data_IF_872575933551
#
_entry.id   IF_872575933551
#
_cell.length_a   1.000
_cell.length_b   1.000
_cell.length_c   1.000
_cell.angle_alpha   90.00
_cell.angle_beta   90.00
_cell.angle_gamma   90.00
#
_symmetry.space_group_name_H-M   'P 1'
#
loop_
_entity.id
_entity.type
_entity.pdbx_description
1 polymer ?
#
# COMPACT_ATOMS: atom_id res chain seq x y z
N UNK A 1 -123.38 -25.80 -26.05
CA UNK A 1 -123.70 -26.49 -24.62
C UNK A 1 -123.06 -27.46 -24.79
N UNK A 2 -122.23 -27.56 -23.56
CA UNK A 2 -122.64 -28.11 -22.33
C UNK A 2 -121.73 -29.59 -21.91
N UNK A 3 -120.45 -29.06 -21.58
CA UNK A 3 -120.32 -29.80 -20.24
C UNK A 3 -120.04 -31.38 -20.33
N UNK A 4 -119.00 -31.45 -19.96
CA UNK A 4 -118.14 -32.71 -18.62
C UNK A 4 -116.78 -32.96 -18.59
N UNK A 5 -116.76 -32.92 -17.11
CA UNK A 5 -115.97 -33.05 -16.37
C UNK A 5 -114.54 -34.29 -16.59
N UNK A 6 -113.42 -33.97 -15.94
CA UNK A 6 -112.75 -34.45 -15.36
C UNK A 6 -112.68 -35.74 -14.98
N UNK A 7 -111.15 -36.65 -15.14
CA UNK A 7 -111.03 -37.90 -15.11
C UNK A 7 -109.14 -37.55 -14.40
N UNK A 8 -109.34 -37.62 -12.68
CA UNK A 8 -107.54 -36.87 -12.41
C UNK A 8 -106.87 -38.64 -12.34
N UNK A 9 -105.73 -38.37 -12.96
CA UNK A 9 -105.02 -39.39 -13.09
C UNK A 9 -104.04 -38.96 -12.24
N UNK A 10 -103.58 -40.07 -11.38
CA UNK A 10 -102.27 -39.99 -9.93
C UNK A 10 -101.12 -39.22 -10.62
N UNK A 11 -100.32 -38.23 -9.93
CA UNK A 11 -99.24 -37.54 -10.20
C UNK A 11 -97.59 -38.99 -10.68
N UNK A 12 -97.32 -38.07 -11.74
CA UNK A 12 -95.87 -38.99 -11.81
C UNK A 12 -94.43 -38.46 -10.23
N UNK A 13 -94.05 -39.29 -10.73
CA UNK A 13 -92.81 -39.45 -9.53
C UNK A 13 -91.76 -37.98 -9.36
N UNK A 14 -91.81 -37.21 -8.67
CA UNK A 14 -90.63 -35.70 -8.97
C UNK A 14 -89.20 -36.57 -8.97
N UNK A 15 -88.32 -35.99 -9.99
CA UNK A 15 -87.40 -36.41 -10.19
C UNK A 15 -86.17 -36.20 -9.12
N UNK A 16 -85.03 -37.31 -8.94
CA UNK A 16 -84.39 -37.40 -7.77
C UNK A 16 -83.15 -35.82 -7.87
N UNK A 17 -83.29 -34.78 -6.82
CA UNK A 17 -82.41 -34.34 -6.72
C UNK A 17 -81.00 -34.52 -7.06
N UNK A 18 -80.18 -34.02 -7.99
CA UNK A 18 -79.05 -34.37 -8.29
C UNK A 18 -78.36 -33.80 -6.81
N UNK A 19 -77.08 -34.54 -6.56
CA UNK A 19 -76.17 -34.50 -5.25
C UNK A 19 -75.87 -33.05 -5.38
N UNK A 20 -75.57 -32.18 -4.54
CA UNK A 20 -74.84 -31.17 -4.37
C UNK A 20 -73.10 -31.19 -5.18
N UNK A 21 -73.23 -29.58 -5.82
CA UNK A 21 -71.91 -29.87 -6.35
C UNK A 21 -70.89 -29.09 -5.08
N UNK A 22 -69.71 -30.43 -5.23
CA UNK A 22 -68.53 -30.17 -4.72
C UNK A 22 -68.02 -28.75 -5.31
N UNK A 23 -67.99 -27.97 -4.34
CA UNK A 23 -67.50 -26.58 -4.41
C UNK A 23 -66.08 -27.05 -4.56
N UNK A 24 -65.24 -26.67 -5.87
CA UNK A 24 -63.85 -27.30 -5.94
C UNK A 24 -62.86 -26.38 -4.79
N UNK A 25 -61.90 -27.16 -3.91
CA UNK A 25 -61.40 -27.17 -2.67
C UNK A 25 -60.68 -25.47 -3.07
N UNK A 26 -60.35 -24.51 -1.82
CA UNK A 26 -59.73 -23.30 -2.30
C UNK A 26 -58.33 -23.74 -2.66
N UNK A 27 -58.13 -22.99 -4.02
CA UNK A 27 -56.79 -22.66 -4.23
C UNK A 27 -55.82 -22.66 -3.70
N UNK A 28 -54.84 -22.87 -2.90
CA UNK A 28 -53.56 -22.80 -2.06
C UNK A 28 -53.06 -21.52 -3.10
N UNK A 29 -53.04 -20.63 -2.47
CA UNK A 29 -52.42 -19.17 -2.75
C UNK A 29 -50.53 -19.49 -2.65
N UNK A 30 -49.93 -20.09 -3.51
CA UNK A 30 -48.49 -20.04 -3.38
C UNK A 30 -47.88 -18.99 -2.59
N UNK A 31 -47.17 -19.38 -1.79
CA UNK A 31 -46.16 -18.76 -0.72
C UNK A 31 -45.60 -17.51 -1.43
N UNK A 32 -45.17 -16.23 -1.35
CA UNK A 32 -44.47 -15.17 -1.93
C UNK A 32 -42.70 -15.98 -2.02
N UNK A 33 -42.21 -15.58 -2.57
CA UNK A 33 -40.90 -16.28 -3.24
C UNK A 33 -40.04 -15.46 -2.31
N UNK A 34 -39.05 -16.27 -1.40
CA UNK A 34 -38.55 -16.23 -0.20
C UNK A 34 -37.60 -14.57 -0.62
N UNK A 35 -37.86 -13.93 -0.09
CA UNK A 35 -36.86 -12.70 -0.36
C UNK A 35 -35.60 -13.36 0.43
N UNK A 36 -34.39 -13.03 -0.86
CA UNK A 36 -32.67 -13.56 -0.10
C UNK A 36 -32.72 -13.16 1.20
N UNK A 37 -32.07 -13.58 2.09
CA UNK A 37 -31.35 -13.88 3.35
C UNK A 37 -30.94 -11.95 3.30
N UNK A 38 -30.98 -11.06 4.42
CA UNK A 38 -30.37 -10.00 4.05
C UNK A 38 -28.91 -10.15 4.11
N UNK A 39 -28.18 -9.79 3.09
CA UNK A 39 -26.63 -9.59 3.17
C UNK A 39 -26.34 -9.47 4.36
N UNK A 40 -25.36 -10.15 5.44
CA UNK A 40 -24.71 -9.57 6.18
C UNK A 40 -23.93 -8.21 6.17
N UNK A 41 -24.54 -7.12 6.39
CA UNK A 41 -23.84 -6.03 6.52
C UNK A 41 -22.44 -5.99 7.51
N UNK A 42 -21.74 -6.63 6.99
CA UNK A 42 -20.48 -6.63 7.59
C UNK A 42 -20.38 -5.32 7.87
N UNK A 43 -19.58 -4.65 9.39
CA UNK A 43 -19.25 -3.74 9.31
C UNK A 43 -17.62 -4.11 8.33
N UNK A 44 -17.67 -3.21 7.48
CA UNK A 44 -16.56 -2.93 7.08
C UNK A 44 -15.16 -2.21 7.74
N UNK A 45 -14.38 -2.52 8.46
CA UNK A 45 -13.00 -1.62 9.40
C UNK A 45 -12.20 -0.74 8.31
N UNK A 46 -12.12 0.18 9.15
CA UNK A 46 -10.80 1.15 8.15
C UNK A 46 -9.68 0.37 7.43
N UNK A 47 -9.01 -0.83 8.45
CA UNK A 47 -8.29 -1.61 7.90
C UNK A 47 -8.58 -1.99 6.15
N UNK A 48 -10.17 -2.40 5.70
CA UNK A 48 -10.57 -3.01 4.85
C UNK A 48 -10.68 -1.79 3.45
N UNK A 49 -11.11 -0.60 4.15
CA UNK A 49 -11.04 0.76 3.44
C UNK A 49 -9.37 1.35 2.61
N UNK A 50 -9.01 0.36 3.59
CA UNK A 50 -7.44 1.47 2.94
C UNK A 50 -6.64 0.20 2.17
N UNK A 51 -7.16 -1.05 2.05
CA UNK A 51 -6.92 -1.77 1.09
C UNK A 51 -6.75 -0.81 -0.35
N UNK A 52 -5.43 -1.57 -0.67
CA UNK A 52 -5.73 -0.92 -2.40
C UNK A 52 -6.82 -1.84 -3.39
N UNK A 53 -7.55 -0.86 -3.98
CA UNK A 53 -9.32 -1.57 -4.64
C UNK A 53 -8.16 -2.09 -5.65
N UNK A 54 -8.95 -3.36 -6.67
CA UNK A 54 -8.65 -3.56 -7.83
C UNK A 54 -8.84 -2.25 -8.84
N UNK A 55 -8.26 -1.95 -9.51
CA UNK A 55 -8.00 -0.75 -10.44
C UNK A 55 -8.83 -1.31 -11.75
N UNK A 56 -9.46 -2.51 -11.92
CA UNK A 56 -10.17 -3.17 -12.56
C UNK A 56 -12.04 -2.37 -12.03
N UNK A 57 -12.08 -1.82 -12.77
CA UNK A 57 -13.67 -1.28 -11.74
C UNK A 57 -14.56 -0.84 -13.00
N UNK A 58 -15.96 -1.07 -13.22
CA UNK A 58 -17.44 -0.72 -13.87
C UNK A 58 -17.92 0.62 -13.91
N UNK A 59 -17.18 1.49 -13.17
CA UNK A 59 -17.50 3.16 -12.76
C UNK A 59 -17.38 3.34 -13.99
N UNK A 60 -18.47 5.01 -14.55
CA UNK A 60 -18.38 5.70 -15.16
C UNK A 60 -17.66 6.95 -15.05
N UNK A 61 -17.26 7.63 -16.32
CA UNK A 61 -16.02 8.72 -16.11
C UNK A 61 -16.05 9.96 -15.07
N UNK A 62 -17.74 10.21 -15.17
CA UNK A 62 -17.75 11.18 -14.06
C UNK A 62 -18.08 10.78 -12.83
N UNK A 63 -18.24 9.24 -12.41
CA UNK A 63 -17.84 8.89 -11.28
C UNK A 63 -16.57 8.41 -10.60
N UNK A 64 -15.77 7.75 -12.24
CA UNK A 64 -14.13 7.70 -11.88
C UNK A 64 -13.40 9.17 -11.54
N UNK A 65 -13.66 10.25 -11.98
CA UNK A 65 -12.83 11.15 -11.73
C UNK A 65 -13.50 11.97 -10.55
N UNK A 66 -14.56 12.12 -10.08
CA UNK A 66 -14.72 12.72 -8.83
C UNK A 66 -14.42 11.11 -7.64
N UNK A 67 -14.05 10.26 -8.03
CA UNK A 67 -13.68 9.62 -6.56
C UNK A 67 -12.21 9.52 -6.77
N UNK A 68 -11.71 9.89 -7.55
CA UNK A 68 -10.02 10.09 -7.93
C UNK A 68 -9.41 11.10 -7.56
N UNK A 69 -10.41 12.42 -7.78
CA UNK A 69 -10.55 13.72 -6.56
C UNK A 69 -10.48 13.41 -5.92
N UNK A 70 -10.58 13.03 -4.61
CA UNK A 70 -10.87 12.76 -2.85
C UNK A 70 -9.14 12.40 -2.69
N UNK A 71 -9.08 13.76 -2.11
CA UNK A 71 -7.60 13.75 -1.35
C UNK A 71 -7.88 13.76 0.38
N UNK A 72 -7.06 12.62 1.00
CA UNK A 72 -7.42 13.24 2.32
C UNK A 72 -6.57 14.26 2.86
N UNK A 73 -7.75 15.11 3.37
CA UNK A 73 -7.47 16.55 4.19
C UNK A 73 -6.23 16.08 5.24
N UNK A 74 -6.58 15.66 6.14
CA UNK A 74 -5.69 15.21 7.29
C UNK A 74 -4.84 13.91 6.55
N UNK A 75 -3.36 15.07 7.02
CA UNK A 75 -2.05 14.37 6.51
C UNK A 75 -1.46 13.16 6.88
N UNK A 76 -1.40 13.27 8.33
CA UNK A 76 -1.09 11.97 9.18
C UNK A 76 -2.17 11.11 8.81
N UNK A 77 -1.00 9.98 8.69
CA UNK A 77 -1.76 8.74 8.10
C UNK A 77 -1.76 7.65 9.49
N UNK A 78 -2.96 7.03 9.62
CA UNK A 78 -2.89 6.73 11.50
C UNK A 78 -2.56 5.39 11.61
N UNK A 79 -1.99 4.68 9.93
CA UNK A 79 -1.22 3.21 10.62
C UNK A 79 0.31 3.45 10.64
N UNK A 80 0.99 2.42 11.04
CA UNK A 80 2.15 2.40 11.15
C UNK A 80 2.39 2.38 9.44
N UNK A 81 3.36 2.92 8.66
CA UNK A 81 3.10 2.36 7.49
C UNK A 81 4.63 1.31 7.52
N UNK A 82 3.92 0.63 7.06
CA UNK A 82 4.83 -0.79 7.00
C UNK A 82 5.56 -0.03 5.29
N UNK A 83 7.17 -0.59 5.47
CA UNK A 83 8.01 0.04 4.04
C UNK A 83 7.55 -0.55 2.30
N UNK A 84 6.65 0.52 2.14
CA UNK A 84 5.96 0.19 0.71
C UNK A 84 6.83 -0.43 -0.22
N UNK A 85 7.62 -0.20 -0.64
CA UNK A 85 8.27 -0.74 -1.10
C UNK A 85 9.17 -2.21 -1.02
N UNK A 86 9.21 -2.33 0.15
CA UNK A 86 9.59 -3.87 0.36
C UNK A 86 9.35 -5.12 -0.84
N UNK A 87 8.22 -5.22 -1.21
CA UNK A 87 7.96 -6.56 -2.12
C UNK A 87 8.80 -6.49 -3.08
N UNK A 88 8.74 -5.54 -3.68
CA UNK A 88 9.50 -4.73 -5.34
C UNK A 88 10.94 -4.73 -4.88
N UNK A 89 11.81 -4.80 -3.48
CA UNK A 89 13.03 -4.78 -3.32
C UNK A 89 13.39 -6.57 -2.73
N UNK A 90 12.58 -7.08 -1.98
CA UNK A 90 12.20 -8.63 -2.26
C UNK A 90 12.56 -9.08 -3.64
N UNK A 91 11.98 -8.64 -4.79
CA UNK A 91 11.74 -9.36 -5.91
C UNK A 91 12.74 -8.86 -6.49
N UNK A 92 13.26 -7.44 -6.72
CA UNK A 92 14.96 -6.99 -7.11
C UNK A 92 15.91 -7.62 -6.55
N UNK A 93 16.00 -7.89 -5.57
CA UNK A 93 17.35 -8.74 -4.65
C UNK A 93 17.10 -10.19 -4.66
N UNK A 94 16.33 -11.16 -5.06
CA UNK A 94 15.81 -12.48 -5.05
C UNK A 94 16.89 -13.04 -5.85
N UNK A 95 17.36 -14.09 -5.29
CA UNK A 95 18.50 -14.99 -6.07
C UNK A 95 19.67 -14.47 -6.81
N UNK A 96 20.28 -13.67 -5.55
CA UNK A 96 21.38 -12.57 -5.70
C UNK A 96 21.88 -12.59 -4.59
N UNK A 97 21.88 -13.83 -3.63
CA UNK A 97 22.00 -13.64 -2.01
C UNK A 97 23.52 -13.38 -1.86
N UNK A 98 24.46 -12.85 -1.23
CA UNK A 98 26.05 -12.82 -0.86
C UNK A 98 26.11 -11.65 -1.92
N UNK A 99 25.66 -11.15 -3.23
CA UNK A 99 25.87 -9.86 -3.70
C UNK A 99 25.88 -8.36 -3.11
N UNK A 100 24.97 -8.57 -2.00
CA UNK A 100 24.29 -7.09 -1.12
C UNK A 100 24.46 -7.28 0.39
N UNK A 101 24.52 -6.39 0.80
CA UNK A 101 24.11 -6.04 2.17
C UNK A 101 23.04 -4.95 2.34
N UNK A 102 21.81 -5.24 3.41
CA UNK A 102 21.10 -4.33 3.86
C UNK A 102 21.28 -4.09 5.07
N UNK A 103 21.01 -2.70 5.10
CA UNK A 103 20.90 -2.05 6.85
C UNK A 103 19.61 -1.49 6.48
N UNK A 104 18.77 -1.61 7.81
CA UNK A 104 17.95 -0.40 8.06
C UNK A 104 17.24 0.20 9.16
N UNK A 105 17.27 1.40 8.49
CA UNK A 105 17.04 2.27 9.78
C UNK A 105 15.59 2.65 9.85
N UNK A 106 14.74 2.31 10.55
CA UNK A 106 13.68 2.88 10.88
C UNK A 106 12.77 3.58 12.41
N UNK A 107 11.86 4.31 12.09
CA UNK A 107 11.20 4.75 13.33
C UNK A 107 11.59 4.18 14.26
N UNK A 108 11.89 4.66 15.79
CA UNK A 108 11.84 3.94 17.05
C UNK A 108 10.73 3.02 17.32
N UNK A 109 9.22 3.94 16.95
CA UNK A 109 8.38 3.37 17.70
C UNK A 109 7.56 2.23 16.34
N UNK A 110 8.34 2.24 15.22
CA UNK A 110 8.30 0.39 14.40
C UNK A 110 8.23 -0.45 14.98
N UNK A 111 7.21 -1.11 14.81
CA UNK A 111 7.33 -2.47 15.58
C UNK A 111 7.09 -3.36 14.75
N UNK A 112 6.97 -2.51 13.37
CA UNK A 112 6.87 -3.87 12.42
C UNK A 112 7.86 -5.04 11.80
N UNK A 113 6.85 -6.38 12.62
CA UNK A 113 7.88 -7.80 12.27
C UNK A 113 7.82 -8.47 10.83
N UNK A 114 9.12 -8.69 10.26
CA UNK A 114 9.45 -8.93 9.07
C UNK A 114 9.73 -10.23 8.92
N UNK A 115 9.12 -11.32 8.34
CA UNK A 115 9.08 -12.65 8.14
C UNK A 115 10.69 -13.12 8.09
N UNK A 116 11.05 -14.27 8.74
CA UNK A 116 12.35 -14.78 8.96
C UNK A 116 13.08 -15.25 7.07
N UNK A 117 12.12 -15.33 6.41
CA UNK A 117 12.42 -15.59 4.82
C UNK A 117 12.51 -14.02 4.15
N UNK A 118 12.43 -12.95 4.49
CA UNK A 118 12.47 -11.47 3.78
C UNK A 118 14.24 -11.21 3.45
N UNK A 119 14.14 -10.48 3.22
CA UNK A 119 15.77 -9.74 3.00
C UNK A 119 16.11 -8.81 3.73
N UNK A 120 15.06 -8.15 4.44
CA UNK A 120 14.32 -7.32 5.77
C UNK A 120 15.33 -8.04 6.97
N UNK A 121 15.02 -9.45 7.51
CA UNK A 121 14.88 -9.90 8.15
C UNK A 121 16.15 -9.54 9.29
N UNK A 122 16.10 -9.50 10.01
CA UNK A 122 17.58 -8.99 11.28
C UNK A 122 18.20 -7.67 10.75
N UNK A 123 18.11 -7.11 9.78
CA UNK A 123 18.56 -6.10 9.20
C UNK A 123 18.99 -4.46 9.94
N UNK A 124 17.88 -4.42 10.64
CA UNK A 124 17.19 -2.95 11.40
C UNK A 124 18.44 -2.69 12.14
N UNK A 125 18.70 -1.89 12.45
CA UNK A 125 19.72 -1.51 13.02
C UNK A 125 18.90 -0.40 14.19
N UNK A 126 19.40 -0.53 15.66
CA UNK A 126 18.73 0.70 16.84
C UNK A 126 18.62 2.33 16.58
N UNK A 127 18.04 2.89 16.97
CA UNK A 127 18.14 3.87 17.27
C UNK A 127 16.84 4.58 18.30
N UNK A 128 17.24 6.15 18.72
CA UNK A 128 16.99 6.77 19.79
C UNK A 128 16.06 7.79 19.63
N UNK A 129 17.18 8.63 18.44
CA UNK A 129 16.34 9.83 18.16
C UNK A 129 16.13 10.15 16.92
N UNK A 130 14.87 11.04 16.35
CA UNK A 130 14.27 11.72 15.11
C UNK A 130 13.97 13.12 14.93
N UNK A 131 14.39 13.73 13.90
CA UNK A 131 14.89 15.00 13.61
C UNK A 131 16.05 15.02 12.45
N UNK A 132 16.21 16.64 11.67
CA UNK A 132 17.11 16.36 10.93
C UNK A 132 18.54 16.50 10.73
N UNK A 133 18.90 16.96 12.32
CA UNK A 133 20.01 16.29 12.59
C UNK A 133 20.74 14.66 12.50
N UNK A 134 19.32 14.34 13.11
CA UNK A 134 19.13 13.01 13.39
C UNK A 134 18.86 12.11 12.37
N UNK A 135 18.91 12.60 10.97
CA UNK A 135 18.70 12.19 9.46
C UNK A 135 20.39 11.92 9.16
N UNK A 136 20.93 12.88 9.83
CA UNK A 136 22.45 12.75 8.87
C UNK A 136 22.98 11.93 10.30
N UNK A 137 22.87 11.50 11.52
CA UNK A 137 23.47 11.15 12.68
C UNK A 137 22.83 9.05 12.35
N UNK A 138 21.44 9.22 11.91
CA UNK A 138 21.26 8.16 10.82
C UNK A 138 21.82 7.29 9.99
N UNK A 139 22.11 8.31 8.88
CA UNK A 139 22.84 7.99 7.51
C UNK A 139 24.21 7.65 7.95
N UNK A 140 24.98 8.14 9.02
CA UNK A 140 26.40 7.73 9.33
C UNK A 140 26.45 6.29 10.00
N UNK A 141 24.84 6.29 11.78
CA UNK A 141 25.07 5.13 11.74
C UNK A 141 25.00 3.79 10.65
N UNK A 142 23.97 4.18 9.70
CA UNK A 142 23.74 2.69 8.45
C UNK A 142 25.19 3.17 7.73
N UNK A 143 25.92 3.66 7.37
CA UNK A 143 27.11 3.66 6.84
C UNK A 143 28.12 2.69 7.86
N UNK A 144 28.65 3.33 9.55
CA UNK A 144 29.34 2.68 9.73
C UNK A 144 29.06 1.26 10.23
N UNK A 145 27.64 0.92 10.22
CA UNK A 145 27.65 -0.53 10.47
C UNK A 145 27.77 -1.20 9.32
N UNK A 146 27.24 -0.67 7.85
CA UNK A 146 27.43 -1.28 7.03
C UNK A 146 29.71 -1.30 6.43
N UNK A 147 30.30 -0.77 7.19
CA UNK A 147 31.63 -0.56 6.75
C UNK A 147 32.37 -1.57 7.70
N UNK A 148 31.44 -2.20 8.93
CA UNK A 148 32.13 -3.43 9.48
C UNK A 148 32.28 -4.39 9.00
N UNK A 149 31.08 -5.01 7.63
CA UNK A 149 31.62 -5.82 6.79
C UNK A 149 33.01 -5.07 5.48
N UNK A 150 34.41 -6.06 5.67
CA UNK A 150 35.48 -5.58 5.18
C UNK A 150 34.95 -5.95 3.51
N UNK A 151 34.21 -6.84 3.02
CA UNK A 151 34.17 -7.37 1.76
C UNK A 151 32.74 -5.85 0.77
N UNK A 152 32.14 -4.58 1.89
CA UNK A 152 30.93 -4.03 1.23
C UNK A 152 32.09 -3.34 0.89
N UNK A 153 32.49 -3.01 -0.75
CA UNK A 153 33.12 -1.76 -1.41
C UNK A 153 32.61 -0.51 -2.12
N UNK A 154 30.52 -0.79 -2.03
CA UNK A 154 30.20 0.10 -2.54
C UNK A 154 28.94 0.25 -1.72
N UNK A 155 28.55 1.87 -1.42
CA UNK A 155 27.58 2.06 -0.57
C UNK A 155 25.95 2.93 -1.19
N UNK A 156 24.97 2.68 -0.80
CA UNK A 156 24.27 3.33 -1.76
C UNK A 156 22.91 3.35 -0.27
N UNK A 157 22.63 4.55 -0.31
CA UNK A 157 21.95 5.41 0.45
C UNK A 157 20.45 5.38 -0.22
N UNK A 158 19.55 4.70 0.36
CA UNK A 158 18.23 4.63 -0.29
C UNK A 158 17.03 5.18 1.05
N UNK A 159 15.93 6.22 0.18
CA UNK A 159 14.74 5.89 1.23
C UNK A 159 14.09 5.22 1.00
N UNK A 160 12.49 4.92 2.05
CA UNK A 160 11.35 3.55 1.49
C UNK A 160 10.95 4.37 0.36
N UNK A 161 10.82 5.35 -0.21
CA UNK A 161 10.35 5.83 -1.53
C UNK A 161 11.01 5.62 -3.04
N UNK A 162 12.03 5.28 -2.46
CA UNK A 162 13.74 4.62 -3.62
C UNK A 162 13.22 3.40 -4.56
N UNK A 163 13.00 3.54 -5.69
CA UNK A 163 13.43 1.92 -6.56
C UNK A 163 14.42 2.43 -7.77
N UNK A 164 14.91 1.31 -8.07
CA UNK A 164 15.84 1.47 -8.93
C UNK A 164 15.09 0.33 -10.04
N UNK A 165 15.18 1.07 -11.32
CA UNK A 165 14.25 0.67 -12.56
C UNK A 165 15.10 -0.11 -13.30
N UNK A 166 16.41 -0.81 -13.05
CA UNK A 166 17.34 -1.64 -13.81
C UNK A 166 17.19 -2.57 -13.04
N UNK A 167 17.56 -3.71 -13.33
CA UNK A 167 18.15 -5.13 -12.93
C UNK A 167 19.36 -4.88 -11.68
N UNK A 168 19.44 -5.11 -11.05
CA UNK A 168 20.82 -5.48 -9.99
C UNK A 168 21.94 -6.10 -10.77
N UNK A 169 22.05 -7.38 -11.41
CA UNK A 169 23.17 -7.52 -12.00
C UNK A 169 23.74 -6.29 -13.33
N UNK A 170 22.70 -5.67 -13.83
CA UNK A 170 23.01 -4.31 -14.92
C UNK A 170 23.52 -3.33 -13.97
N UNK A 171 22.93 -2.97 -12.19
CA UNK A 171 23.65 -1.91 -11.85
C UNK A 171 25.11 -2.77 -11.05
N UNK A 172 25.15 -3.88 -10.81
CA UNK A 172 25.91 -4.14 -10.05
C UNK A 172 27.83 -3.69 -11.39
N UNK A 173 27.34 -4.18 -12.55
CA UNK A 173 28.40 -4.31 -13.40
C UNK A 173 28.32 -2.50 -13.96
N UNK A 174 27.29 -1.66 -13.68
CA UNK A 174 27.72 -0.23 -14.04
C UNK A 174 28.68 0.27 -12.71
N UNK A 175 28.48 0.08 -11.43
CA UNK A 175 29.14 -0.01 -10.29
C UNK A 175 30.40 -0.28 -10.40
N UNK A 176 31.34 -1.57 -10.89
CA UNK A 176 32.29 -2.29 -11.21
C UNK A 176 32.82 -1.12 -12.19
N UNK A 177 32.38 -0.15 -13.57
CA UNK A 177 33.04 0.04 -14.66
C UNK A 177 33.16 1.79 -14.08
N UNK A 178 32.33 2.26 -12.85
CA UNK A 178 32.76 3.72 -12.89
C UNK A 178 34.03 3.52 -11.43
N UNK A 179 34.85 2.72 -11.60
CA UNK A 179 36.04 2.94 -10.58
C UNK A 179 36.60 4.13 -10.32
N UNK A 180 36.57 5.27 -10.73
CA UNK A 180 37.31 6.68 -10.78
C UNK A 180 36.17 7.61 -10.30
N UNK A 181 35.16 7.58 -9.80
CA UNK A 181 34.11 8.11 -9.08
C UNK A 181 33.90 8.08 -8.02
N UNK A 182 33.92 9.06 -7.14
CA UNK A 182 33.78 9.06 -5.44
C UNK A 182 32.64 9.18 -4.95
N UNK A 183 31.91 9.91 -5.32
CA UNK A 183 30.48 10.05 -5.10
C UNK A 183 29.73 10.63 -6.21
N UNK A 184 28.65 9.64 -6.26
CA UNK A 184 27.25 9.96 -7.16
C UNK A 184 26.05 10.11 -6.46
N UNK A 185 25.61 11.46 -6.97
CA UNK A 185 24.23 11.81 -6.29
C UNK A 185 23.31 11.87 -8.07
N UNK A 186 22.40 10.41 -7.52
CA UNK A 186 21.50 10.49 -8.67
C UNK A 186 20.27 11.11 -8.51
N UNK A 187 19.80 11.83 -9.13
CA UNK A 187 18.70 12.58 -9.19
C UNK A 187 17.61 12.47 -9.47
N UNK A 188 16.48 11.80 -8.93
CA UNK A 188 15.40 11.23 -9.48
C UNK A 188 14.83 12.64 -10.11
N UNK A 189 14.61 12.49 -11.78
CA UNK A 189 13.71 13.50 -12.01
C UNK A 189 12.09 13.10 -12.49
N UNK A 190 11.27 13.23 -11.21
CA UNK A 190 9.81 13.34 -10.93
C UNK A 190 9.23 14.23 -12.15
N UNK A 191 8.58 13.08 -13.21
CA UNK A 191 7.51 13.80 -14.26
C UNK A 191 6.87 14.66 -13.33
N UNK A 192 6.06 15.88 -13.27
CA UNK A 192 5.74 16.43 -12.57
C UNK A 192 5.93 16.40 -10.81
N UNK A 193 7.23 17.30 -10.86
CA UNK A 193 7.59 17.52 -9.64
C UNK A 193 6.86 18.20 -8.56
N UNK A 194 7.15 17.88 -7.43
CA UNK A 194 6.24 18.18 -6.20
C UNK A 194 6.00 19.55 -6.20
N UNK A 195 4.80 20.39 -6.64
CA UNK A 195 4.76 21.64 -6.76
C UNK A 195 4.97 22.08 -5.29
N UNK A 196 5.28 23.10 -5.04
CA UNK A 196 5.91 23.87 -3.28
C UNK A 196 6.55 23.45 -2.82
N UNK A 197 7.11 21.97 -2.53
CA UNK A 197 7.39 21.59 -1.54
C UNK A 197 8.96 21.74 -1.58
N UNK A 198 9.97 21.67 -2.74
CA UNK A 198 11.33 21.68 -3.14
C UNK A 198 11.58 22.48 -3.78
N UNK A 199 12.79 23.94 -3.40
CA UNK A 199 13.26 24.73 -5.08
C UNK A 199 13.77 24.07 -5.92
N UNK A 200 13.43 24.84 -7.19
CA UNK A 200 13.28 23.73 -8.18
C UNK A 200 15.26 23.29 -8.64
N UNK A 201 15.71 23.95 -7.52
CA UNK A 201 17.31 23.05 -7.76
C UNK A 201 17.21 21.94 -6.66
N UNK A 202 16.47 21.58 -5.87
CA UNK A 202 16.32 20.30 -5.22
C UNK A 202 15.01 19.54 -5.06
N UNK A 203 15.90 18.20 -4.97
CA UNK A 203 15.14 17.21 -5.46
C UNK A 203 15.61 15.66 -4.68
N UNK A 204 14.56 14.95 -4.01
CA UNK A 204 14.81 13.49 -3.26
C UNK A 204 16.25 13.08 -4.46
N UNK A 205 17.41 12.80 -3.61
CA UNK A 205 18.89 12.28 -3.92
C UNK A 205 18.98 10.68 -3.38
N UNK A 206 19.26 10.36 -3.95
CA UNK A 206 20.23 8.82 -3.96
C UNK A 206 21.58 9.03 -3.81
N UNK A 207 22.13 8.39 -2.44
CA UNK A 207 23.55 8.88 -2.75
C UNK A 207 24.58 7.35 -3.32
N UNK A 208 25.68 6.98 -3.90
CA UNK A 208 26.34 5.92 -3.97
C UNK A 208 27.84 6.51 -4.11
N UNK A 209 28.35 5.78 -2.87
CA UNK A 209 29.95 6.12 -2.86
C UNK A 209 30.52 4.99 -2.18
N UNK A 210 31.97 5.02 -3.12
CA UNK A 210 33.09 3.74 -2.49
C UNK A 210 33.19 3.74 -0.72
N UNK A 211 34.26 3.10 -0.62
CA UNK A 211 34.32 2.76 0.49
C UNK A 211 35.17 4.05 0.91
N UNK A 212 36.26 4.04 0.40
CA UNK A 212 37.43 5.15 0.77
C UNK A 212 36.16 6.30 1.48
N UNK A 213 35.19 7.21 0.29
CA UNK A 213 34.93 8.21 0.61
C UNK A 213 33.70 7.73 2.12
N UNK A 214 33.37 6.90 2.00
CA UNK A 214 31.96 6.23 3.24
C UNK A 214 33.04 5.95 4.41
N UNK A 215 34.27 5.88 4.81
CA UNK A 215 35.01 6.04 5.86
C UNK A 215 35.23 7.19 6.08
N UNK A 216 35.21 8.45 5.21
CA UNK A 216 35.62 9.68 5.37
C UNK A 216 34.25 10.20 5.77
N UNK A 217 33.72 10.27 5.31
CA UNK A 217 31.83 10.43 5.45
C UNK A 217 31.46 10.20 7.25
N UNK A 218 32.23 9.06 7.90
CA UNK A 218 32.03 8.67 8.81
C UNK A 218 33.07 9.84 9.83
N UNK A 219 34.06 9.56 9.48
CA UNK A 219 35.33 9.89 10.20
C UNK A 219 34.78 11.49 10.94
N UNK A 220 34.08 12.63 10.03
CA UNK A 220 34.20 13.62 10.22
C UNK A 220 33.21 14.16 11.56
N UNK A 221 33.64 13.54 12.35
CA UNK A 221 32.95 14.03 13.88
C UNK A 221 32.49 15.77 14.42
N UNK A 222 33.45 16.53 13.36
CA UNK A 222 33.11 17.87 13.33
C UNK A 222 31.94 18.42 12.72
N UNK A 223 31.56 17.61 11.93
CA UNK A 223 29.88 17.86 10.43
C UNK A 223 28.79 17.92 11.53
N UNK A 224 28.87 16.83 12.57
CA UNK A 224 27.87 16.13 13.31
C UNK A 224 27.92 17.27 14.28
N UNK A 225 28.73 18.05 14.71
CA UNK A 225 28.71 19.58 16.05
C UNK A 225 28.34 20.28 15.27
N UNK A 226 28.80 20.61 13.98
CA UNK A 226 28.54 21.86 13.15
C UNK A 226 27.24 22.20 12.68
N UNK A 227 26.74 20.78 12.10
CA UNK A 227 25.39 21.29 11.75
C UNK A 227 24.46 21.21 13.00
N UNK A 228 24.55 20.37 14.28
CA UNK A 228 23.87 20.95 15.57
C UNK A 228 24.04 22.88 15.82
N UNK A 229 24.83 23.44 16.09
CA UNK A 229 25.14 24.43 16.34
C UNK A 229 24.75 25.42 15.46
N UNK A 230 25.08 25.21 13.69
CA UNK A 230 24.75 25.84 12.92
C UNK A 230 23.42 25.96 11.74
N UNK A 231 22.81 24.58 11.78
CA UNK A 231 21.92 24.17 10.75
C UNK A 231 20.27 24.70 11.80
N UNK A 232 19.65 25.71 11.85
CA UNK A 232 18.55 26.40 12.30
C UNK A 232 17.54 26.11 11.26
N UNK A 233 16.01 25.68 11.76
CA UNK A 233 15.29 26.01 10.60
C UNK A 233 14.92 27.37 9.67
N UNK A 234 15.02 26.87 8.42
CA UNK A 234 14.73 26.18 7.50
C UNK A 234 15.98 25.72 7.19
N UNK A 235 16.84 24.69 7.63
CA UNK A 235 17.77 23.60 7.21
C UNK A 235 17.42 22.30 6.75
N UNK A 236 18.05 21.75 6.14
CA UNK A 236 17.90 20.52 5.71
C UNK A 236 19.36 19.77 5.43
N UNK A 237 19.94 19.06 6.73
CA UNK A 237 21.16 18.90 6.42
C UNK A 237 21.60 18.03 5.81
N UNK A 238 20.45 16.65 5.94
CA UNK A 238 20.48 14.97 5.27
C UNK A 238 21.02 15.73 3.38
N UNK A 239 20.62 16.63 3.09
CA UNK A 239 20.83 16.68 1.79
C UNK A 239 22.37 17.79 1.04
N UNK A 240 22.91 18.11 2.37
CA UNK A 240 23.84 18.76 2.01
C UNK A 240 25.09 18.44 2.47
N UNK A 241 25.31 17.25 3.79
CA UNK A 241 26.36 17.37 4.34
C UNK A 241 27.60 15.94 3.19
N UNK A 242 26.87 15.07 2.82
CA UNK A 242 27.44 14.52 2.04
C UNK A 242 28.31 14.79 0.67
N UNK A 243 27.73 16.22 0.10
CA UNK A 243 28.55 16.94 -1.01
C UNK A 243 29.22 17.89 -0.12
N UNK A 244 28.94 18.33 0.71
CA UNK A 244 30.36 19.02 1.06
C UNK A 244 31.64 18.39 1.66
#
# INVERSE_FOLDING_TARGET
MSTTTTSLSPPPPLPLFPPPLLLPPPQELLPPPLLPPPIPVGRIGLKEYLKIPNPMHDMKEDELLWRASMVPKINEYPFIRDLPMAPLWEMFFRGHEGLYSIYLHAQPSYNGTVPESSIFYGRRIPSSRMGKISMVEAERRLLANALLDIANQRFVLLSEACILLIQLQHYLRLLNQIQNEFCRVLRLVEPGGAVGRYNKHMRPYWFEMNRELAVEAISITSISLYLRDFCKPACYSDEHYLPT
#
